data_IF_013520670093
#
_entry.id   IF_013520670093
#
_cell.length_a   1.000
_cell.length_b   1.000
_cell.length_c   1.000
_cell.angle_alpha   90.00
_cell.angle_beta   90.00
_cell.angle_gamma   90.00
#
_symmetry.space_group_name_H-M   'P 1'
#
loop_
_entity.id
_entity.type
_entity.pdbx_description
1 polymer ?
#
# COMPACT_ATOMS: atom_id res chain seq x y z
N UNK A 1 14.10 2.11 -8.15
CA UNK A 1 14.32 4.14 -7.75
C UNK A 1 13.42 3.61 -5.77
N UNK A 2 14.21 4.58 -4.98
CA UNK A 2 13.05 4.72 -3.88
C UNK A 2 12.01 5.80 -4.47
N UNK A 3 11.02 5.35 -3.76
CA UNK A 3 9.36 6.62 -4.03
C UNK A 3 10.03 7.61 -2.90
N UNK A 4 10.41 8.61 -3.17
CA UNK A 4 10.17 9.72 -2.27
C UNK A 4 8.48 10.76 -2.56
N UNK A 5 8.38 10.59 -1.25
CA UNK A 5 7.09 11.70 -0.84
C UNK A 5 7.47 13.18 -0.29
N UNK A 6 6.86 13.82 -0.49
CA UNK A 6 7.42 15.76 -0.35
C UNK A 6 6.25 16.00 0.40
N UNK A 7 6.15 17.25 0.91
CA UNK A 7 5.14 18.38 1.46
C UNK A 7 5.55 19.79 1.47
N UNK A 8 4.45 20.30 0.70
CA UNK A 8 4.49 22.21 0.69
C UNK A 8 3.21 22.39 1.21
N UNK A 9 2.68 23.86 2.21
CA UNK A 9 1.72 24.23 2.42
C UNK A 9 0.53 22.75 3.04
N UNK A 10 1.00 22.10 3.37
CA UNK A 10 0.01 20.66 3.88
C UNK A 10 -0.15 20.17 2.96
N UNK A 11 0.16 20.18 1.97
CA UNK A 11 -0.67 18.86 0.75
C UNK A 11 0.99 18.30 0.43
N UNK A 12 0.34 17.22 0.23
CA UNK A 12 1.35 15.76 -0.02
C UNK A 12 1.64 15.56 -1.35
N UNK A 13 2.87 15.68 -2.00
CA UNK A 13 3.17 15.40 -3.53
C UNK A 13 4.07 14.09 -3.26
N UNK A 14 4.51 13.66 -4.54
CA UNK A 14 5.43 12.70 -5.11
C UNK A 14 6.15 13.01 -6.12
N UNK A 15 7.39 12.28 -5.95
CA UNK A 15 8.58 12.72 -6.92
C UNK A 15 8.34 12.01 -8.07
N UNK A 16 8.50 12.44 -9.04
CA UNK A 16 9.02 11.70 -10.55
C UNK A 16 10.23 11.60 -10.71
N UNK A 17 10.32 10.37 -12.21
CA UNK A 17 11.48 10.57 -12.17
C UNK A 17 12.25 11.81 -13.33
N UNK A 18 11.96 12.64 -13.72
CA UNK A 18 11.94 14.04 -14.02
C UNK A 18 12.58 14.66 -13.00
N UNK A 19 12.04 14.49 -11.39
CA UNK A 19 13.07 15.56 -10.32
C UNK A 19 11.59 16.23 -9.91
N UNK A 20 10.48 16.51 -11.30
CA UNK A 20 9.18 17.22 -10.44
C UNK A 20 8.35 16.28 -9.68
N UNK A 21 7.81 16.90 -8.52
CA UNK A 21 6.99 16.57 -7.84
C UNK A 21 5.38 17.42 -8.16
N UNK A 22 4.85 16.33 -7.81
CA UNK A 22 3.15 16.03 -8.24
C UNK A 22 2.48 15.88 -7.17
N UNK A 23 1.07 16.39 -7.21
CA UNK A 23 -0.24 16.17 -6.53
C UNK A 23 -1.34 16.30 -7.17
N UNK A 24 -2.62 15.25 -6.47
CA UNK A 24 -3.68 15.86 -7.10
C UNK A 24 -4.91 16.22 -6.20
N UNK A 25 -5.38 17.49 -6.85
CA UNK A 25 -6.59 18.21 -5.80
C UNK A 25 -7.20 18.18 -6.98
N UNK A 26 -8.96 18.06 -6.44
CA UNK A 26 -9.89 18.38 -7.13
C UNK A 26 -9.97 17.47 -9.30
N UNK A 27 -9.29 16.33 -8.81
CA UNK A 27 -9.20 15.49 -9.99
C UNK A 27 -7.81 16.07 -11.05
N UNK A 28 -7.33 17.07 -10.79
CA UNK A 28 -6.02 17.96 -11.54
C UNK A 28 -4.89 17.50 -10.89
N UNK A 29 -3.62 16.96 -11.39
CA UNK A 29 -2.60 17.11 -11.25
C UNK A 29 -2.21 18.46 -11.48
N UNK A 30 -1.21 18.96 -10.54
CA UNK A 30 -0.44 19.73 -10.34
C UNK A 30 0.64 19.61 -9.77
N UNK A 31 2.05 20.08 -9.92
CA UNK A 31 3.14 20.67 -9.47
C UNK A 31 3.20 21.15 -8.28
N UNK A 32 4.01 20.71 -7.48
CA UNK A 32 4.46 21.80 -5.89
C UNK A 32 5.72 21.77 -6.08
N UNK A 33 6.15 22.59 -5.30
CA UNK A 33 7.57 23.33 -4.83
C UNK A 33 7.73 22.95 -3.52
N UNK A 34 8.49 21.92 -3.04
CA UNK A 34 8.36 20.89 -1.87
C UNK A 34 9.48 21.54 -0.50
N UNK A 35 8.90 21.59 0.37
CA UNK A 35 9.59 22.35 1.61
C UNK A 35 10.37 21.17 2.00
N UNK A 36 9.86 20.03 2.39
CA UNK A 36 10.10 18.64 2.78
C UNK A 36 10.16 17.39 2.15
N UNK A 37 10.72 16.89 1.72
CA UNK A 37 10.76 15.40 1.57
C UNK A 37 11.42 14.45 1.79
N UNK A 38 10.91 13.34 2.28
CA UNK A 38 10.86 11.91 2.47
C UNK A 38 11.16 10.83 1.66
N UNK A 39 12.36 10.07 1.69
CA UNK A 39 12.60 8.81 1.27
C UNK A 39 11.87 7.81 1.56
N UNK A 40 11.40 7.19 1.08
CA UNK A 40 10.52 5.73 1.86
C UNK A 40 11.17 3.81 1.73
N UNK A 41 10.87 3.06 1.86
CA UNK A 41 11.63 2.04 1.97
C UNK A 41 10.50 1.14 0.58
N UNK A 42 9.97 1.87 -0.09
CA UNK A 42 8.96 1.55 -0.87
C UNK A 42 9.84 1.66 -2.73
N UNK A 43 10.30 0.44 -2.72
CA UNK A 43 10.85 0.67 -4.09
C UNK A 43 10.04 0.49 -5.44
N UNK A 44 10.59 1.89 -5.86
CA UNK A 44 9.30 1.66 -7.52
C UNK A 44 10.02 0.98 -8.91
N UNK A 45 9.52 -0.16 -9.12
CA UNK A 45 10.30 -0.89 -10.53
C UNK A 45 9.45 -0.13 -11.86
N UNK A 46 9.02 -0.92 -12.56
CA UNK A 46 8.31 -0.62 -14.12
C UNK A 46 6.79 -0.94 -13.45
N UNK A 47 6.81 -2.46 -12.95
CA UNK A 47 5.18 -2.79 -13.20
C UNK A 47 4.54 -2.94 -11.52
N UNK A 48 5.66 -2.49 -10.50
CA UNK A 48 5.34 -2.52 -9.68
C UNK A 48 5.87 -1.61 -8.75
N UNK A 49 5.21 -1.61 -7.46
CA UNK A 49 6.29 -0.60 -6.15
C UNK A 49 6.05 -2.40 -4.74
N UNK A 50 7.82 -2.69 -4.25
CA UNK A 50 8.12 -3.07 -3.61
C UNK A 50 8.02 -2.92 -2.10
N UNK A 51 7.73 -3.12 -1.36
CA UNK A 51 8.36 -3.14 0.45
C UNK A 51 8.49 -4.43 1.01
N UNK A 52 9.67 -4.68 0.98
CA UNK A 52 10.37 -5.95 1.64
C UNK A 52 9.99 -7.00 0.35
N UNK A 53 8.80 -7.82 0.98
CA UNK A 53 8.43 -8.92 -0.08
C UNK A 53 6.93 -8.77 -0.78
N UNK A 54 6.24 -7.19 -0.08
CA UNK A 54 5.16 -6.79 -0.91
C UNK A 54 5.09 -6.55 -1.62
N UNK A 55 4.32 -6.74 -2.93
CA UNK A 55 4.43 -5.63 -4.81
C UNK A 55 2.85 -5.14 -4.49
N UNK A 56 2.82 -4.55 -4.62
CA UNK A 56 1.72 -3.75 -5.49
C UNK A 56 1.22 -2.86 -6.81
N UNK A 57 0.86 -3.64 -7.33
CA UNK A 57 0.71 -3.30 -8.96
C UNK A 57 1.02 -1.95 -9.53
N UNK A 58 1.36 -1.55 -10.57
CA UNK A 58 1.35 -0.70 -11.26
C UNK A 58 1.36 -0.42 -12.96
N UNK A 59 -0.05 -0.75 -12.88
CA UNK A 59 -0.54 -0.91 -14.49
C UNK A 59 -1.35 0.23 -15.06
N UNK A 60 -1.02 1.35 -13.74
CA UNK A 60 -1.54 2.67 -14.74
C UNK A 60 -0.91 3.14 -15.97
N UNK A 61 -1.57 3.97 -17.00
CA UNK A 61 -0.88 4.02 -18.14
C UNK A 61 0.59 5.01 -18.19
N UNK A 62 0.64 5.38 -17.32
CA UNK A 62 1.92 6.73 -16.91
C UNK A 62 2.30 6.92 -15.78
N UNK A 63 3.78 7.03 -15.56
CA UNK A 63 4.41 7.37 -14.66
C UNK A 63 3.63 8.02 -13.52
N UNK A 64 2.81 9.29 -14.06
CA UNK A 64 2.60 10.07 -12.84
C UNK A 64 1.65 9.61 -12.85
N UNK A 65 0.12 8.54 -12.91
CA UNK A 65 -0.66 8.06 -12.73
C UNK A 65 -0.42 6.68 -11.31
N UNK A 66 0.94 6.25 -11.78
CA UNK A 66 1.38 5.14 -11.03
C UNK A 66 1.89 5.72 -9.43
N UNK A 67 2.43 7.02 -9.72
CA UNK A 67 3.22 7.94 -8.64
C UNK A 67 2.23 8.10 -7.89
N UNK A 68 0.93 8.72 -8.28
CA UNK A 68 -0.36 9.01 -7.75
C UNK A 68 -0.81 7.97 -6.75
N UNK A 69 -0.84 7.07 -7.70
CA UNK A 69 -1.73 5.80 -7.05
C UNK A 69 -0.83 5.70 -5.53
N UNK A 70 0.44 5.08 -5.64
CA UNK A 70 1.77 5.51 -4.62
C UNK A 70 1.51 6.15 -3.55
N UNK A 71 1.07 7.95 -3.76
CA UNK A 71 0.52 8.82 -2.97
C UNK A 71 -0.75 8.52 -2.17
N UNK A 72 -1.38 7.99 -2.61
CA UNK A 72 -2.84 7.29 -2.29
C UNK A 72 -2.20 6.71 -1.34
N UNK A 73 -1.63 5.50 -1.61
CA UNK A 73 -1.30 4.40 -0.78
C UNK A 73 -0.83 4.93 0.37
N UNK A 74 0.67 5.38 0.72
CA UNK A 74 1.02 6.54 1.47
C UNK A 74 -0.02 7.51 2.14
N UNK A 75 -0.90 8.19 1.97
CA UNK A 75 -1.91 8.52 2.40
C UNK A 75 -3.15 7.69 3.30
N UNK A 76 -3.05 6.43 2.85
CA UNK A 76 -3.80 5.78 3.55
C UNK A 76 -5.22 5.58 2.84
N UNK A 77 -5.89 6.51 1.52
CA UNK A 77 -6.61 6.80 1.41
C UNK A 77 -7.08 5.97 0.05
N UNK A 78 -6.55 4.69 -0.38
CA UNK A 78 -6.50 3.86 -1.30
C UNK A 78 -7.60 2.95 -0.28
N UNK A 79 -8.57 2.49 -1.16
CA UNK A 79 -9.64 1.44 -1.23
C UNK A 79 -9.75 0.44 -1.82
N UNK A 80 -10.14 -0.93 -1.74
CA UNK A 80 -10.35 -2.20 -2.41
C UNK A 80 -9.00 -2.48 -3.68
N UNK A 81 -7.97 -2.38 -2.25
CA UNK A 81 -6.41 -2.19 -3.11
C UNK A 81 -6.33 -3.91 -2.92
N UNK A 82 -5.55 -4.38 -3.90
CA UNK A 82 -4.39 -5.60 -3.69
C UNK A 82 -3.40 -5.43 -3.62
N UNK A 83 -2.46 -6.23 -2.56
CA UNK A 83 -1.12 -6.17 -2.12
C UNK A 83 -1.23 -8.06 -2.24
N UNK A 84 0.22 -7.96 -3.01
CA UNK A 84 0.79 -9.56 -3.09
C UNK A 84 1.95 -9.54 -2.74
N UNK A 85 1.77 -10.46 -1.98
CA UNK A 85 3.50 -10.98 -0.86
C UNK A 85 4.26 -11.65 -1.97
N UNK A 86 3.76 -12.89 -2.45
CA UNK A 86 3.96 -13.67 -3.33
C UNK A 86 2.62 -13.97 -4.38
N UNK A 87 2.97 -15.11 -5.02
CA UNK A 87 2.31 -15.56 -6.16
C UNK A 87 0.74 -16.28 -5.42
N UNK A 88 0.93 -16.47 -4.45
CA UNK A 88 0.30 -17.68 -3.83
C UNK A 88 -0.17 -16.99 -2.55
N UNK A 89 0.13 -15.57 -2.35
CA UNK A 89 -0.38 -14.83 -0.98
C UNK A 89 -1.06 -13.72 -1.68
N UNK A 90 -2.31 -13.52 -1.15
CA UNK A 90 -2.66 -11.92 -1.87
C UNK A 90 -3.39 -11.30 -0.29
N UNK A 91 -2.91 -9.95 -0.18
CA UNK A 91 -3.52 -8.83 0.73
C UNK A 91 -5.12 -8.05 0.59
N UNK A 92 -5.82 -8.34 0.51
CA UNK A 92 -6.68 -6.97 0.11
C UNK A 92 -7.18 -6.10 1.22
N UNK A 93 -7.35 -5.25 0.39
CA UNK A 93 -7.88 -4.00 1.44
C UNK A 93 -9.23 -3.36 1.13
N UNK A 94 -10.12 -3.64 1.92
CA UNK A 94 -11.76 -3.46 1.78
C UNK A 94 -12.20 -2.55 2.03
N UNK A 95 -11.29 -1.32 2.67
CA UNK A 95 -11.74 -0.10 3.44
C UNK A 95 -10.43 0.56 2.89
N UNK A 96 -10.12 2.27 3.41
CA UNK A 96 -9.43 3.16 3.44
C UNK A 96 -8.26 2.68 4.22
N UNK A 97 -6.93 2.24 3.72
CA UNK A 97 -6.21 1.92 4.57
C UNK A 97 -5.48 2.51 5.74
N UNK A 98 -5.83 3.86 5.53
CA UNK A 98 -5.38 4.37 7.08
C UNK A 98 -6.16 3.69 8.21
N UNK A 99 -7.39 3.16 7.76
CA UNK A 99 -8.39 3.30 8.41
C UNK A 99 -8.38 0.80 9.04
N UNK A 100 -7.50 0.30 8.29
CA UNK A 100 -7.32 -0.81 8.64
C UNK A 100 -6.31 -1.06 9.96
N UNK A 101 -7.31 -2.29 10.69
CA UNK A 101 -7.74 -2.57 11.75
C UNK A 101 -6.84 -3.90 12.47
N UNK A 102 -5.50 -3.73 12.68
CA UNK A 102 -4.54 -4.53 12.70
C UNK A 102 -5.03 -5.21 13.94
N UNK A 103 -4.96 -6.59 14.84
CA UNK A 103 -4.87 -7.22 15.56
C UNK A 103 -3.50 -7.66 16.46
N UNK A 104 -3.74 -7.87 17.70
CA UNK A 104 -2.42 -8.84 18.13
C UNK A 104 -2.80 -10.69 18.17
N UNK A 105 -4.25 -10.96 18.05
CA UNK A 105 -4.72 -11.99 17.84
C UNK A 105 -5.19 -12.72 16.87
N UNK A 106 -3.79 -13.52 16.06
CA UNK A 106 -4.40 -13.68 14.92
C UNK A 106 -4.97 -14.92 14.97
N UNK A 107 -6.23 -15.33 14.11
CA UNK A 107 -6.82 -16.43 14.09
C UNK A 107 -6.98 -16.73 12.48
N UNK A 108 -6.55 -17.84 12.53
CA UNK A 108 -6.98 -18.87 11.41
C UNK A 108 -8.34 -18.80 10.79
N UNK A 109 -9.12 -18.35 9.29
CA UNK A 109 -10.25 -19.53 9.21
C UNK A 109 -9.54 -19.93 7.88
N UNK A 110 -10.23 -20.87 7.54
CA UNK A 110 -10.57 -21.60 6.49
C UNK A 110 -11.19 -20.52 5.26
N UNK A 111 -12.07 -19.59 5.52
CA UNK A 111 -13.38 -19.23 5.00
C UNK A 111 -12.91 -17.58 5.22
N UNK A 112 -12.41 -17.02 3.96
CA UNK A 112 -11.88 -15.47 4.32
C UNK A 112 -12.79 -14.90 3.44
N UNK A 113 -13.90 -14.59 4.73
CA UNK A 113 -15.08 -13.62 4.25
C UNK A 113 -15.91 -13.36 2.69
N UNK A 114 -16.03 -12.40 2.40
CA UNK A 114 -16.97 -11.86 1.26
C UNK A 114 -15.88 -13.18 -0.33
N UNK A 115 -14.74 -13.32 -0.25
CA UNK A 115 -14.28 -13.61 -1.51
C UNK A 115 -14.42 -15.02 -2.04
N UNK A 116 -15.80 -15.41 -1.57
CA UNK A 116 -16.26 -17.07 -2.50
C UNK A 116 -15.24 -17.77 -2.28
N UNK A 117 -14.03 -17.99 -1.82
CA UNK A 117 -12.91 -18.83 -2.47
C UNK A 117 -13.28 -20.39 -2.60
N UNK A 118 -13.53 -20.67 -3.83
CA UNK A 118 -14.07 -22.03 -4.46
C UNK A 118 -13.12 -23.18 -4.12
N UNK A 119 -11.81 -22.92 -3.15
CA UNK A 119 -10.34 -23.62 -2.90
C UNK A 119 -10.29 -23.36 -1.41
N UNK A 120 -10.50 -24.32 -0.54
CA UNK A 120 -9.63 -24.37 1.31
C UNK A 120 -8.07 -23.39 1.17
N UNK A 121 -8.05 -22.17 1.41
CA UNK A 121 -6.86 -21.16 1.71
C UNK A 121 -6.84 -21.15 3.11
N UNK A 122 -6.22 -20.96 3.79
CA UNK A 122 -5.51 -20.11 5.12
C UNK A 122 -5.77 -18.42 4.96
N UNK A 123 -6.70 -18.63 6.36
CA UNK A 123 -6.79 -17.10 6.36
C UNK A 123 -6.60 -15.67 7.33
N UNK A 124 -6.12 -14.66 7.50
CA UNK A 124 -6.05 -13.86 8.58
C UNK A 124 -7.09 -12.49 7.83
N UNK A 125 -7.94 -11.92 8.70
CA UNK A 125 -8.25 -11.01 8.29
C UNK A 125 -9.69 -10.55 9.23
N UNK A 126 -10.18 -9.41 8.69
CA UNK A 126 -11.62 -8.81 9.47
C UNK A 126 -12.12 -8.43 8.28
N UNK A 127 -12.90 -6.73 9.23
CA UNK A 127 -14.10 -6.39 7.93
C UNK A 127 -13.01 -5.30 7.09
N UNK A 128 -11.84 -5.02 7.43
CA UNK A 128 -11.14 -4.18 6.78
C UNK A 128 -10.10 -4.41 5.85
N UNK A 129 -9.82 -6.11 6.21
CA UNK A 129 -8.96 -6.45 5.35
C UNK A 129 -8.74 -8.17 5.56
N UNK A 130 -8.38 -9.21 4.48
CA UNK A 130 -8.50 -10.07 3.90
C UNK A 130 -7.14 -10.35 3.63
N UNK A 131 -6.39 -11.42 4.40
CA UNK A 131 -5.14 -12.40 3.78
C UNK A 131 -4.84 -13.84 3.41
N UNK A 132 -4.89 -14.07 2.72
CA UNK A 132 -5.28 -15.51 2.34
C UNK A 132 -4.55 -16.13 0.85
N UNK A 133 -4.00 -17.43 1.22
CA UNK A 133 -3.18 -17.92 0.61
C UNK A 133 -3.08 -19.72 0.77
N UNK A 134 -2.43 -20.68 -0.08
CA UNK A 134 -2.24 -22.33 0.22
C UNK A 134 -1.80 -22.75 1.71
N UNK A 135 -0.59 -22.10 1.96
CA UNK A 135 0.47 -22.07 3.13
C UNK A 135 0.37 -21.49 3.86
N UNK A 136 0.34 -21.81 4.78
CA UNK A 136 -0.30 -21.60 6.16
C UNK A 136 0.75 -20.59 7.07
N UNK A 137 1.52 -20.79 6.70
CA UNK A 137 3.21 -20.13 7.02
C UNK A 137 3.51 -18.82 6.43
N UNK A 138 3.01 -18.92 5.22
CA UNK A 138 3.34 -17.53 4.04
C UNK A 138 2.06 -16.72 4.27
N UNK A 139 1.00 -16.97 4.79
CA UNK A 139 -0.22 -15.98 5.13
C UNK A 139 0.46 -15.80 6.53
N UNK A 140 0.76 -16.16 7.23
CA UNK A 140 1.39 -15.45 8.58
C UNK A 140 2.35 -14.41 8.19
N UNK A 141 3.38 -14.62 7.89
CA UNK A 141 4.61 -13.70 7.15
C UNK A 141 4.24 -12.59 6.57
N UNK A 142 3.24 -12.58 5.19
CA UNK A 142 2.31 -11.96 4.39
C UNK A 142 1.64 -10.88 5.75
N UNK A 143 1.06 -11.10 7.02
CA UNK A 143 0.50 -10.36 7.97
C UNK A 143 1.25 -9.74 8.76
N UNK A 144 2.80 -10.50 9.20
CA UNK A 144 3.78 -9.45 10.02
C UNK A 144 4.42 -8.59 9.28
N UNK A 145 4.58 -8.70 7.51
CA UNK A 145 5.02 -7.77 6.63
C UNK A 145 4.31 -6.55 6.49
N UNK A 146 3.18 -6.94 6.11
CA UNK A 146 1.61 -6.00 5.90
C UNK A 146 1.76 -5.38 7.16
N UNK A 147 2.00 -5.38 8.90
CA UNK A 147 2.01 -4.83 9.79
C UNK A 147 3.10 -4.04 9.63
N UNK A 148 4.17 -4.34 9.18
CA UNK A 148 5.25 -3.47 9.08
C UNK A 148 5.17 -2.22 7.85
N UNK A 149 4.68 -2.71 7.17
CA UNK A 149 4.18 -1.87 6.08
C UNK A 149 3.14 -0.70 6.53
N UNK A 150 2.30 -0.96 7.28
CA UNK A 150 1.19 0.05 7.88
C UNK A 150 1.68 1.02 8.88
N UNK A 151 2.86 0.34 9.32
CA UNK A 151 3.73 1.15 10.54
C UNK A 151 4.27 1.99 10.01
N UNK A 152 5.43 1.37 8.83
CA UNK A 152 6.31 2.77 7.52
C UNK A 152 5.24 3.50 6.84
N UNK A 153 4.27 3.16 6.83
CA UNK A 153 3.44 4.49 5.99
C UNK A 153 2.89 5.36 7.30
N UNK A 154 2.36 4.98 8.40
CA UNK A 154 2.33 5.66 9.48
C UNK A 154 2.96 6.77 9.90
N UNK A 155 4.92 6.12 9.82
CA UNK A 155 6.09 7.18 10.10
C UNK A 155 5.93 8.14 9.12
N UNK A 156 5.89 7.93 8.17
CA UNK A 156 6.14 8.53 7.01
C UNK A 156 5.20 9.72 7.01
N UNK A 157 3.75 9.42 7.48
CA UNK A 157 2.77 10.23 7.51
C UNK A 157 3.68 11.05 8.73
N UNK A 158 3.62 10.89 9.80
CA UNK A 158 4.32 11.71 11.01
C UNK A 158 5.53 12.21 11.04
N UNK A 159 6.22 11.89 10.24
CA UNK A 159 7.31 13.08 9.67
C UNK A 159 7.20 13.83 8.87
N UNK A 160 5.93 13.83 8.22
CA UNK A 160 5.15 15.02 7.08
C UNK A 160 4.26 16.00 7.63
N UNK A 161 3.58 15.40 8.87
CA UNK A 161 3.11 16.26 9.56
C UNK A 161 3.38 17.54 10.28
#
# INVERSE_FOLDING_TARGET
MELEICKSDGILGVRLSSGRVISLLNNSIFEINPDRCVKTLIEVKEKEAVFKNLRIPLYLPSEELNKLKLLYVVKGEVSHEIIYYNDSVEIHIDTKLKNVKLTNKISFTRFCGNYGLLLPNYCIGNETFAIFGKNKNEVYSAYLEFKEFIDHIRKILLNLT
#
